data_IF_971335803371
#
_entry.id   IF_971335803371
#
_cell.length_a   1.000
_cell.length_b   1.000
_cell.length_c   1.000
_cell.angle_alpha   90.00
_cell.angle_beta   90.00
_cell.angle_gamma   90.00
#
_symmetry.space_group_name_H-M   'P 1'
#
loop_
_entity.id
_entity.type
_entity.pdbx_description
1 polymer ?
#
# COMPACT_ATOMS: atom_id res chain seq x y z
N UNK A 1 -51.35 -20.63 65.50
CA UNK A 1 -51.94 -19.60 64.10
C UNK A 1 -49.89 -19.77 63.87
N UNK A 2 -50.19 -19.84 62.92
CA UNK A 2 -48.20 -20.21 61.85
C UNK A 2 -48.57 -19.22 60.90
N UNK A 3 -47.87 -17.81 61.50
CA UNK A 3 -47.53 -16.76 60.75
C UNK A 3 -46.90 -16.69 59.30
N UNK A 4 -47.50 -15.78 58.26
CA UNK A 4 -46.98 -16.52 56.85
C UNK A 4 -45.43 -15.43 56.53
N UNK A 5 -44.81 -15.25 57.25
CA UNK A 5 -43.69 -14.59 57.14
C UNK A 5 -42.48 -15.30 56.39
N UNK A 6 -41.97 -16.35 56.08
CA UNK A 6 -41.28 -17.08 55.23
C UNK A 6 -41.90 -16.38 53.71
N UNK A 7 -42.92 -17.23 53.42
CA UNK A 7 -43.02 -17.03 52.18
C UNK A 7 -43.12 -15.46 51.60
N UNK A 8 -43.29 -14.32 52.11
CA UNK A 8 -42.96 -12.91 52.16
C UNK A 8 -41.41 -12.93 51.71
N UNK A 9 -40.98 -13.50 52.83
CA UNK A 9 -39.61 -13.30 52.78
C UNK A 9 -38.68 -14.44 51.53
N UNK A 10 -38.98 -15.47 50.97
CA UNK A 10 -38.98 -15.72 50.09
C UNK A 10 -39.24 -15.20 48.73
N UNK A 11 -40.81 -15.11 48.86
CA UNK A 11 -41.05 -14.09 46.79
C UNK A 11 -40.35 -13.11 47.23
N UNK A 12 -39.88 -12.30 48.43
CA UNK A 12 -39.41 -10.96 48.00
C UNK A 12 -37.87 -11.27 47.40
N UNK A 13 -37.17 -12.16 48.54
CA UNK A 13 -35.85 -12.46 47.85
C UNK A 13 -35.59 -12.46 46.68
N UNK A 14 -36.92 -14.14 46.41
CA UNK A 14 -37.03 -14.40 44.44
C UNK A 14 -37.00 -12.86 43.54
N UNK A 15 -37.66 -12.29 43.97
CA UNK A 15 -37.90 -10.93 43.14
C UNK A 15 -36.86 -9.53 42.86
N UNK A 16 -36.20 -9.72 44.01
CA UNK A 16 -34.94 -8.71 44.25
C UNK A 16 -33.72 -9.72 43.19
N UNK A 17 -33.83 -11.19 43.47
CA UNK A 17 -32.72 -11.73 42.78
C UNK A 17 -32.81 -11.69 41.20
N UNK A 18 -34.64 -11.79 40.82
CA UNK A 18 -34.93 -11.70 39.48
C UNK A 18 -34.56 -10.41 38.59
N UNK A 19 -34.44 -9.20 39.62
CA UNK A 19 -34.17 -7.92 39.09
C UNK A 19 -32.58 -7.79 38.89
N UNK A 20 -32.07 -8.48 40.15
CA UNK A 20 -30.80 -8.17 39.86
C UNK A 20 -30.16 -8.89 38.34
N UNK A 21 -30.82 -9.89 38.03
CA UNK A 21 -30.44 -10.95 36.88
C UNK A 21 -30.79 -10.03 35.70
N UNK A 22 -31.50 -9.55 35.74
CA UNK A 22 -32.69 -8.66 34.65
C UNK A 22 -31.10 -7.55 34.45
N UNK A 23 -31.13 -6.94 35.11
CA UNK A 23 -30.25 -6.40 35.72
C UNK A 23 -28.32 -6.01 35.20
N UNK A 24 -28.36 -7.35 35.49
CA UNK A 24 -26.80 -8.23 35.31
C UNK A 24 -26.98 -8.69 33.83
N UNK A 25 -27.59 -8.77 33.35
CA UNK A 25 -27.92 -9.30 31.84
C UNK A 25 -28.07 -8.09 30.87
N UNK A 26 -28.33 -7.27 31.29
CA UNK A 26 -28.07 -5.82 30.43
C UNK A 26 -27.34 -5.66 30.35
N UNK A 27 -26.49 -5.09 31.35
CA UNK A 27 -25.38 -4.58 31.80
C UNK A 27 -24.62 -5.44 31.10
N UNK A 28 -24.55 -6.93 31.11
CA UNK A 28 -23.42 -7.76 30.34
C UNK A 28 -23.55 -7.41 28.98
N UNK A 29 -24.78 -7.57 28.57
CA UNK A 29 -24.65 -7.12 27.10
C UNK A 29 -24.19 -6.16 26.39
N UNK A 30 -24.79 -4.47 27.07
CA UNK A 30 -23.69 -3.32 26.93
C UNK A 30 -22.37 -3.50 27.17
N UNK A 31 -21.66 -4.17 28.28
CA UNK A 31 -20.34 -4.03 28.17
C UNK A 31 -19.74 -5.61 27.17
N UNK A 32 -20.12 -6.08 26.69
CA UNK A 32 -20.03 -6.48 25.34
C UNK A 32 -19.95 -5.98 24.18
N UNK A 33 -20.93 -5.10 23.80
CA UNK A 33 -21.15 -4.11 23.08
C UNK A 33 -20.20 -3.30 23.00
N UNK A 34 -20.33 -2.82 24.15
CA UNK A 34 -18.74 -1.41 24.43
C UNK A 34 -17.25 -2.34 24.01
N UNK A 35 -17.40 -3.54 25.00
CA UNK A 35 -15.82 -4.47 24.14
C UNK A 35 -15.73 -4.74 23.01
N UNK A 36 -16.59 -5.04 22.14
CA UNK A 36 -16.64 -5.08 20.95
C UNK A 36 -16.47 -3.64 20.22
N UNK A 37 -16.73 -2.87 20.31
CA UNK A 37 -16.34 -1.11 19.82
C UNK A 37 -15.63 -1.25 20.07
N UNK A 38 -14.48 -1.54 21.68
CA UNK A 38 -13.36 -1.13 21.95
C UNK A 38 -12.32 -1.71 21.51
N UNK A 39 -12.37 -2.98 21.07
CA UNK A 39 -11.42 -4.21 20.57
C UNK A 39 -11.46 -3.79 19.25
N UNK A 40 -12.21 -3.59 18.29
CA UNK A 40 -12.31 -2.98 17.12
C UNK A 40 -11.81 -1.39 16.87
N UNK A 41 -11.64 -0.52 17.62
CA UNK A 41 -11.08 0.33 17.87
C UNK A 41 -9.54 0.50 18.01
N UNK A 42 -9.00 -0.24 19.22
CA UNK A 42 -7.75 -1.34 19.13
C UNK A 42 -7.52 -1.23 18.58
N UNK A 43 -7.81 -2.80 17.77
CA UNK A 43 -6.90 -2.97 16.43
C UNK A 43 -7.23 -2.09 15.05
N UNK A 44 -7.81 -1.19 15.11
CA UNK A 44 -7.67 -0.20 14.18
C UNK A 44 -6.41 0.90 14.46
N UNK A 45 -6.28 0.97 15.76
CA UNK A 45 -5.33 1.95 16.40
C UNK A 45 -3.93 0.92 15.64
N UNK A 46 -3.98 -0.55 16.80
CA UNK A 46 -2.59 -1.39 16.03
C UNK A 46 -2.38 -1.24 14.84
N UNK A 47 -3.57 -1.24 13.97
CA UNK A 47 -3.24 -1.44 12.38
C UNK A 47 -2.24 -0.76 12.14
N UNK A 48 -2.50 1.11 12.25
CA UNK A 48 -2.45 2.02 12.01
C UNK A 48 -1.03 2.47 12.66
N UNK A 49 -0.25 2.02 13.84
CA UNK A 49 1.04 1.93 14.66
C UNK A 49 1.53 0.75 13.69
N UNK A 50 1.51 0.11 13.29
CA UNK A 50 2.09 -0.98 12.30
C UNK A 50 2.16 -0.40 10.91
N UNK A 51 2.34 0.68 10.91
CA UNK A 51 1.85 1.43 9.11
C UNK A 51 3.48 1.20 8.31
N UNK A 52 3.44 0.07 7.35
CA UNK A 52 5.11 0.30 7.21
C UNK A 52 5.89 1.49 6.69
N UNK A 53 6.95 1.50 6.79
CA UNK A 53 7.82 2.12 6.98
C UNK A 53 9.22 2.26 5.83
N UNK A 54 8.98 2.85 4.82
CA UNK A 54 10.09 2.42 3.50
C UNK A 54 10.65 3.60 3.21
N UNK A 55 12.51 3.22 3.17
CA UNK A 55 12.79 3.92 2.15
C UNK A 55 13.52 3.41 0.98
N UNK A 56 13.61 3.99 0.07
CA UNK A 56 13.09 3.65 -1.12
C UNK A 56 13.75 4.58 -2.12
N UNK A 57 15.27 4.18 -2.51
CA UNK A 57 16.04 5.06 -3.57
C UNK A 57 16.35 4.73 -4.43
N UNK A 58 17.11 5.35 -5.41
CA UNK A 58 18.06 4.90 -6.91
C UNK A 58 19.31 5.14 -6.64
N UNK A 59 20.01 4.16 -6.93
CA UNK A 59 21.50 4.13 -6.13
C UNK A 59 22.34 4.59 -7.37
N UNK A 60 21.94 3.46 -8.05
CA UNK A 60 23.16 3.92 -9.33
C UNK A 60 22.83 3.40 -10.46
N UNK A 61 22.91 4.37 -11.61
CA UNK A 61 22.71 4.95 -13.00
C UNK A 61 23.66 4.63 -13.97
N UNK A 62 23.37 3.46 -14.82
CA UNK A 62 24.42 3.04 -15.77
C UNK A 62 23.48 3.11 -17.56
N UNK A 63 23.93 3.73 -18.16
CA UNK A 63 23.68 4.38 -19.65
C UNK A 63 21.85 4.49 -19.28
N UNK A 64 20.80 3.79 -19.91
CA UNK A 64 19.51 3.50 -19.96
C UNK A 64 18.85 2.73 -18.48
N UNK A 65 19.68 2.18 -17.61
CA UNK A 65 19.60 1.39 -16.37
C UNK A 65 19.85 1.43 -15.31
N UNK A 66 19.45 1.38 -13.97
CA UNK A 66 19.59 2.24 -13.00
C UNK A 66 18.88 0.82 -11.43
N UNK A 67 19.26 1.08 -10.46
CA UNK A 67 19.13 0.06 -9.46
C UNK A 67 18.01 0.99 -8.00
N UNK A 68 16.40 0.06 -8.04
CA UNK A 68 16.26 1.25 -6.92
C UNK A 68 16.00 0.19 -5.98
N UNK A 69 16.66 0.60 -5.25
CA UNK A 69 16.71 -0.14 -3.48
C UNK A 69 15.42 0.22 -2.57
N UNK A 70 14.94 -0.69 -1.99
CA UNK A 70 13.63 -0.81 -1.70
C UNK A 70 13.92 -1.79 0.29
N UNK A 71 14.00 -0.71 0.77
CA UNK A 71 14.40 -0.81 2.05
C UNK A 71 13.52 -0.86 3.24
N UNK A 72 12.69 -2.07 4.03
CA UNK A 72 11.16 -1.98 5.18
C UNK A 72 12.50 -1.63 6.31
N UNK A 73 12.07 -0.16 6.85
CA UNK A 73 12.94 0.41 7.79
C UNK A 73 12.18 -0.04 9.22
N UNK A 74 10.79 -0.37 8.83
CA UNK A 74 9.88 0.05 10.60
C UNK A 74 8.49 -0.29 10.25
N UNK A 75 7.77 0.48 11.19
CA UNK A 75 8.21 0.47 12.43
C UNK A 75 8.67 -1.15 13.17
N UNK A 76 9.61 -0.88 14.20
CA UNK A 76 10.14 -2.23 14.34
C UNK A 76 9.16 -3.69 14.97
N UNK A 77 7.67 -3.18 15.88
CA UNK A 77 6.95 -4.43 15.96
C UNK A 77 6.20 -4.96 14.69
N UNK A 78 6.49 -4.46 13.51
CA UNK A 78 5.69 -4.88 12.20
C UNK A 78 6.94 -6.35 11.93
N UNK A 79 7.94 -6.42 12.51
CA UNK A 79 8.54 -7.30 12.15
C UNK A 79 8.67 -7.63 10.46
N UNK A 80 7.95 -7.88 10.25
CA UNK A 80 8.09 -8.33 8.70
C UNK A 80 6.87 -7.82 8.36
N UNK A 81 7.20 -8.08 6.20
CA UNK A 81 5.71 -8.23 5.55
C UNK A 81 6.04 -9.83 5.04
N UNK A 82 4.81 -9.94 4.56
CA UNK A 82 5.17 -11.42 3.93
C UNK A 82 4.81 -11.39 2.83
N UNK A 83 3.76 -10.37 2.20
CA UNK A 83 3.24 -9.88 0.82
C UNK A 83 4.05 -8.47 0.62
N UNK A 84 4.72 -8.02 -0.15
CA UNK A 84 5.24 -6.63 -1.11
C UNK A 84 4.74 -6.53 -2.41
N UNK A 85 4.00 -6.13 -3.17
CA UNK A 85 3.71 -6.00 -4.41
C UNK A 85 4.35 -4.22 -4.38
N UNK A 86 4.87 -4.25 -5.33
CA UNK A 86 5.44 -2.81 -6.11
C UNK A 86 4.63 -2.71 -7.61
N UNK A 87 4.12 -1.59 -7.58
CA UNK A 87 3.64 -0.69 -9.13
C UNK A 87 3.87 0.32 -8.72
N UNK A 88 4.43 0.88 -10.00
CA UNK A 88 4.84 2.20 -10.68
C UNK A 88 3.77 2.31 -11.17
N UNK A 89 3.01 3.92 -10.80
CA UNK A 89 2.08 4.76 -11.23
C UNK A 89 2.16 5.89 -11.89
N UNK A 90 1.62 6.45 -12.74
CA UNK A 90 1.79 7.53 -13.72
C UNK A 90 2.24 8.39 -12.66
N UNK A 91 3.48 9.27 -13.15
CA UNK A 91 4.55 10.36 -12.52
C UNK A 91 3.59 11.89 -12.77
N UNK A 92 2.37 11.97 -13.70
CA UNK A 92 1.97 12.87 -13.77
C UNK A 92 0.17 12.75 -12.84
N UNK A 93 -0.44 14.08 -12.82
CA UNK A 93 -1.63 14.15 -12.82
C UNK A 93 -3.11 13.72 -13.59
N UNK A 94 -2.58 13.86 -15.12
CA UNK A 94 -3.05 13.53 -15.95
C UNK A 94 -4.05 12.21 -16.62
N UNK A 95 -5.42 12.71 -16.64
CA UNK A 95 -6.11 11.43 -16.77
C UNK A 95 -5.60 11.23 -18.38
N UNK A 96 -5.82 10.05 -18.75
CA UNK A 96 -5.89 9.78 -20.50
C UNK A 96 -6.97 8.88 -20.83
N UNK A 97 -7.63 9.70 -21.60
CA UNK A 97 -8.87 8.73 -21.90
C UNK A 97 -8.60 8.65 -23.58
N UNK A 98 -9.08 7.35 -24.22
CA UNK A 98 -9.11 7.03 -25.77
C UNK A 98 -9.75 8.09 -26.27
N UNK A 99 -9.64 8.13 -27.53
CA UNK A 99 -10.76 8.88 -28.46
C UNK A 99 -11.39 8.18 -29.47
N UNK A 100 -12.26 7.36 -29.70
CA UNK A 100 -12.61 6.55 -31.00
C UNK A 100 -13.10 7.46 -31.86
N UNK A 101 -12.93 7.01 -33.02
CA UNK A 101 -11.95 6.09 -33.60
C UNK A 101 -10.53 6.18 -33.82
N UNK A 102 -9.57 5.83 -33.21
CA UNK A 102 -8.15 6.18 -33.46
C UNK A 102 -6.98 4.99 -32.95
N UNK A 103 -5.99 5.22 -32.94
CA UNK A 103 -4.84 4.82 -31.96
C UNK A 103 -4.54 6.04 -31.30
N UNK A 104 -4.49 6.19 -29.79
CA UNK A 104 -4.09 4.44 -29.14
C UNK A 104 -5.60 4.28 -28.53
N UNK A 105 -5.44 2.90 -28.14
CA UNK A 105 -6.79 2.35 -27.24
C UNK A 105 -6.57 2.94 -26.07
N UNK A 106 -7.64 2.46 -24.99
CA UNK A 106 -7.53 2.55 -23.69
C UNK A 106 -7.19 1.75 -22.94
N UNK A 107 -6.68 0.34 -23.38
CA UNK A 107 -5.72 -0.92 -23.20
C UNK A 107 -4.29 -0.44 -23.29
N UNK A 108 -3.92 0.45 -24.43
CA UNK A 108 -2.64 0.71 -24.80
C UNK A 108 -2.27 2.07 -23.93
N UNK A 109 -3.18 2.55 -23.64
CA UNK A 109 -2.27 3.94 -22.82
C UNK A 109 -2.28 3.62 -21.13
N UNK A 110 -2.92 2.82 -20.69
CA UNK A 110 -2.98 1.91 -19.56
C UNK A 110 -1.66 0.77 -19.31
N UNK A 111 -1.30 0.24 -20.47
CA UNK A 111 -0.31 -0.51 -20.21
C UNK A 111 1.09 0.15 -19.96
N UNK A 112 0.93 1.71 -21.28
CA UNK A 112 2.54 2.60 -20.97
C UNK A 112 2.63 3.04 -19.64
N UNK A 113 3.90 3.12 -19.07
CA UNK A 113 4.00 4.14 -18.28
C UNK A 113 4.29 5.20 -18.44
N UNK A 114 4.03 6.19 -17.80
CA UNK A 114 3.85 7.20 -17.65
C UNK A 114 4.99 8.16 -16.53
N UNK A 115 6.13 7.84 -16.75
CA UNK A 115 7.09 8.27 -16.06
C UNK A 115 8.64 8.05 -16.44
N UNK A 116 9.68 8.79 -15.60
CA UNK A 116 11.24 8.46 -15.77
C UNK A 116 11.45 7.25 -16.01
N UNK A 117 11.00 6.16 -15.49
CA UNK A 117 11.42 5.03 -15.17
C UNK A 117 10.48 3.82 -15.15
N UNK A 118 10.69 2.40 -15.69
CA UNK A 118 9.84 1.43 -15.65
C UNK A 118 11.04 -0.19 -15.14
N UNK A 119 10.28 -0.84 -14.17
CA UNK A 119 11.01 -2.03 -13.84
C UNK A 119 11.59 -2.85 -15.32
N UNK A 120 12.85 -3.30 -15.39
CA UNK A 120 13.68 -3.84 -16.06
C UNK A 120 12.77 -5.05 -16.57
N UNK A 121 12.32 -5.77 -17.74
CA UNK A 121 11.86 -6.68 -18.74
C UNK A 121 12.14 -7.78 -18.15
N UNK A 122 12.05 -9.02 -17.59
CA UNK A 122 12.30 -9.98 -17.51
C UNK A 122 13.33 -10.37 -15.99
N UNK A 123 13.41 -9.37 -15.17
CA UNK A 123 14.36 -8.57 -13.88
C UNK A 123 13.12 -8.92 -13.08
N UNK A 124 13.36 -9.85 -12.12
CA UNK A 124 12.81 -9.57 -10.99
C UNK A 124 11.21 -10.14 -10.72
N UNK A 125 10.86 -10.61 -11.81
CA UNK A 125 9.69 -11.03 -12.48
C UNK A 125 8.65 -10.13 -12.80
N UNK A 126 9.43 -8.93 -13.60
CA UNK A 126 8.83 -7.81 -13.72
C UNK A 126 7.23 -8.26 -14.96
N UNK A 127 6.68 -7.40 -15.44
CA UNK A 127 5.58 -7.91 -16.18
C UNK A 127 6.22 -7.04 -18.02
N UNK A 128 5.16 -7.20 -18.60
CA UNK A 128 5.92 -6.74 -20.12
C UNK A 128 6.31 -5.82 -19.95
N UNK A 129 5.33 -4.70 -19.38
CA UNK A 129 5.12 -3.24 -19.60
C UNK A 129 6.16 -3.00 -18.74
N UNK A 130 6.63 -3.50 -17.25
CA UNK A 130 7.49 -2.79 -16.78
C UNK A 130 7.26 -1.96 -15.68
N UNK A 131 5.55 -1.90 -15.32
CA UNK A 131 4.81 -1.54 -14.27
C UNK A 131 4.84 -1.93 -12.86
N UNK A 132 4.69 -3.34 -13.20
CA UNK A 132 4.78 -4.29 -11.30
C UNK A 132 6.06 -5.73 -12.04
N UNK A 133 6.56 -6.36 -10.59
CA UNK A 133 7.13 -7.33 -10.14
C UNK A 133 6.61 -8.00 -9.55
N UNK A 134 7.54 -9.44 -9.38
CA UNK A 134 6.75 -10.30 -8.46
C UNK A 134 6.82 -9.71 -7.10
N UNK A 135 5.88 -10.31 -5.85
CA UNK A 135 5.40 -10.25 -4.85
C UNK A 135 6.81 -10.52 -4.58
N UNK A 136 7.19 -10.04 -2.84
CA UNK A 136 8.51 -10.45 -2.26
C UNK A 136 8.34 -9.91 -0.44
N UNK A 137 8.90 -10.61 0.28
CA UNK A 137 8.46 -10.73 1.72
C UNK A 137 9.56 -10.08 2.18
N UNK A 138 9.33 -9.09 2.65
CA UNK A 138 10.89 -8.66 3.81
C UNK A 138 10.75 -8.42 5.24
N UNK A 139 11.75 -9.09 5.87
CA UNK A 139 11.78 -8.93 7.57
C UNK A 139 12.08 -6.76 7.56
N UNK A 140 11.67 -6.57 8.52
CA UNK A 140 12.12 -5.12 9.12
C UNK A 140 13.63 -5.21 9.36
N UNK A 141 14.62 -3.96 8.74
CA UNK A 141 15.98 -4.00 8.60
C UNK A 141 16.33 -4.44 7.13
N UNK A 142 15.15 -5.34 6.26
CA UNK A 142 16.20 -6.26 5.36
C UNK A 142 15.82 -4.71 3.58
N UNK A 143 16.52 -5.58 3.19
CA UNK A 143 15.87 -4.49 1.47
C UNK A 143 16.57 -5.47 0.35
N UNK A 144 15.61 -4.99 -0.56
CA UNK A 144 15.81 -5.31 -2.21
C UNK A 144 16.10 -4.72 -2.88
N UNK A 145 16.90 -4.67 -4.00
CA UNK A 145 17.73 -4.24 -5.34
C UNK A 145 16.44 -4.54 -6.02
N UNK A 146 16.08 -3.62 -7.14
CA UNK A 146 15.80 -3.59 -8.10
C UNK A 146 15.76 -3.17 -9.59
N UNK A 147 15.18 -3.79 -10.35
CA UNK A 147 16.65 -3.48 -12.23
C UNK A 147 15.60 -2.63 -12.51
N UNK A 148 15.59 -1.41 -12.62
CA UNK A 148 14.92 -0.46 -13.35
C UNK A 148 15.64 0.21 -14.71
N UNK A 149 15.05 0.58 -15.17
CA UNK A 149 15.04 1.43 -16.83
C UNK A 149 14.34 2.49 -17.41
N UNK A 150 14.68 3.07 -18.13
CA UNK A 150 14.11 4.26 -18.66
C UNK A 150 12.89 3.96 -19.97
N UNK A 151 12.07 4.55 -19.33
CA UNK A 151 10.96 4.12 -20.10
C UNK A 151 11.00 5.32 -21.45
N UNK A 152 10.42 4.40 -22.29
CA UNK A 152 10.28 4.69 -23.72
C UNK A 152 9.59 5.47 -24.03
N UNK A 153 9.51 6.21 -24.99
CA UNK A 153 8.10 7.10 -25.70
C UNK A 153 6.87 6.04 -25.91
N UNK A 154 5.75 6.34 -25.93
CA UNK A 154 4.49 5.18 -26.81
C UNK A 154 4.68 4.82 -28.26
N UNK A 155 4.74 4.20 -28.99
CA UNK A 155 4.74 3.73 -30.55
C UNK A 155 4.24 4.62 -31.20
N UNK A 156 2.85 5.36 -30.49
CA UNK A 156 1.89 6.32 -31.46
C UNK A 156 2.46 7.77 -31.32
N UNK A 157 3.80 7.96 -30.56
CA UNK A 157 3.76 9.56 -30.12
C UNK A 157 5.15 9.59 -31.54
N UNK A 158 4.72 10.48 -32.55
CA UNK A 158 5.63 10.44 -33.82
C UNK A 158 6.71 11.90 -33.45
N UNK A 159 7.35 11.86 -34.51
CA UNK A 159 8.37 12.73 -34.48
C UNK A 159 9.58 12.13 -34.62
N UNK A 160 10.69 12.90 -35.50
CA UNK A 160 12.45 11.57 -35.00
C UNK A 160 13.06 12.52 -33.79
N UNK A 161 12.43 13.50 -33.09
CA UNK A 161 12.55 14.15 -32.10
C UNK A 161 12.27 13.00 -30.88
N UNK A 162 11.47 12.06 -31.08
CA UNK A 162 10.38 11.47 -29.96
C UNK A 162 11.11 11.14 -28.74
N UNK A 163 12.17 10.94 -28.73
CA UNK A 163 12.86 9.90 -27.68
C UNK A 163 13.79 11.22 -27.03
N UNK A 164 14.06 12.14 -27.50
CA UNK A 164 14.68 13.64 -26.76
C UNK A 164 13.64 14.08 -25.83
N UNK A 165 12.14 14.41 -26.35
CA UNK A 165 10.92 14.82 -26.14
C UNK A 165 10.64 14.27 -24.90
N UNK A 166 10.36 13.13 -25.07
CA UNK A 166 10.30 12.01 -23.56
C UNK A 166 10.93 12.05 -22.75
N UNK A 167 12.26 12.15 -22.78
CA UNK A 167 13.22 11.98 -22.21
C UNK A 167 13.22 14.16 -20.88
N UNK A 168 13.36 14.74 -21.92
CA UNK A 168 13.05 16.73 -21.33
C UNK A 168 11.50 16.50 -20.35
N UNK A 169 10.57 16.03 -20.90
CA UNK A 169 9.42 15.88 -19.96
C UNK A 169 9.50 15.51 -18.46
N UNK A 170 10.33 14.37 -18.30
CA UNK A 170 10.55 13.29 -17.24
C UNK A 170 12.16 13.75 -16.67
N UNK A 171 12.94 14.48 -17.07
CA UNK A 171 14.24 14.72 -16.10
C UNK A 171 14.11 15.20 -14.58
N UNK A 172 12.93 16.11 -14.79
CA UNK A 172 12.85 16.05 -13.26
C UNK A 172 11.90 16.23 -12.69
N UNK A 173 11.02 14.80 -12.84
CA UNK A 173 9.74 14.36 -12.16
C UNK A 173 10.35 13.23 -11.08
N UNK A 174 9.70 13.25 -10.06
CA UNK A 174 10.17 11.60 -9.45
C UNK A 174 9.06 10.72 -10.45
N UNK A 175 9.64 9.63 -9.40
CA UNK A 175 8.69 8.20 -9.84
C UNK A 175 8.49 8.18 -9.29
N UNK A 176 6.84 7.76 -9.38
CA UNK A 176 5.76 7.36 -8.17
C UNK A 176 5.73 6.04 -7.86
N UNK A 177 5.52 5.45 -7.17
CA UNK A 177 5.16 4.35 -7.07
C UNK A 177 3.81 4.11 -5.70
N UNK A 178 3.56 2.92 -6.19
CA UNK A 178 2.70 2.43 -4.79
C UNK A 178 3.20 1.19 -4.35
N UNK A 179 3.00 0.90 -3.03
CA UNK A 179 3.69 -0.58 -2.32
C UNK A 179 2.03 -0.91 -1.75
N UNK A 180 1.51 -2.38 -1.82
CA UNK A 180 0.27 -2.95 -1.35
C UNK A 180 1.08 -4.25 -0.49
N UNK A 181 1.19 -4.24 0.88
CA UNK A 181 1.55 -4.34 1.63
C UNK A 181 0.95 -5.78 2.24
N UNK A 182 1.05 -6.82 2.45
CA UNK A 182 0.25 -7.58 3.34
C UNK A 182 1.33 -8.61 4.56
N UNK A 183 0.66 -8.41 5.96
CA UNK A 183 0.81 -9.80 7.03
C UNK A 183 -0.20 -10.19 7.32
N UNK A 184 -0.34 -12.06 7.67
CA UNK A 184 -0.88 -12.27 8.29
C UNK A 184 -1.66 -11.89 9.46
N UNK A 185 -3.10 -11.96 9.30
CA UNK A 185 -3.78 -11.65 10.58
C UNK A 185 -4.36 -9.52 10.39
N UNK A 186 -3.52 -9.37 9.31
CA UNK A 186 -3.97 -7.37 9.18
C UNK A 186 -4.30 -7.64 8.10
N UNK A 187 -5.09 -6.03 7.76
CA UNK A 187 -5.51 -5.59 7.15
C UNK A 187 -4.15 -5.05 6.06
N UNK A 188 -4.32 -4.94 4.48
CA UNK A 188 -3.35 -4.86 3.66
C UNK A 188 -2.95 -3.12 3.74
N UNK A 189 -1.79 -2.61 3.99
CA UNK A 189 -1.59 -1.38 3.86
C UNK A 189 -1.07 -0.90 2.26
N UNK A 190 -1.70 0.03 1.94
CA UNK A 190 -1.42 0.67 0.81
C UNK A 190 -0.23 1.77 0.97
N UNK A 191 0.39 2.10 0.07
CA UNK A 191 2.22 2.98 0.86
C UNK A 191 2.61 3.82 -0.83
N UNK A 192 1.63 4.94 -0.72
CA UNK A 192 2.43 5.42 -2.17
C UNK A 192 3.61 6.13 -1.73
N UNK A 193 4.62 6.33 -2.66
CA UNK A 193 5.82 6.65 -2.31
C UNK A 193 6.55 7.65 -3.86
N UNK A 194 6.74 8.79 -3.55
CA UNK A 194 7.84 9.59 -4.73
C UNK A 194 9.08 9.72 -4.38
N UNK A 195 9.92 8.92 -5.58
CA UNK A 195 11.31 8.60 -5.64
C UNK A 195 11.73 9.73 -6.15
N UNK A 196 12.69 10.76 -5.68
CA UNK A 196 13.32 11.54 -6.60
C UNK A 196 14.85 10.82 -6.91
N UNK A 197 15.17 11.34 -8.42
CA UNK A 197 15.76 10.90 -8.98
C UNK A 197 17.10 11.81 -8.94
N UNK A 198 18.49 11.08 -8.28
CA UNK A 198 19.62 11.74 -7.75
C UNK A 198 20.28 12.47 -9.23
N UNK A 199 20.05 13.54 -8.85
CA UNK A 199 20.85 14.89 -9.77
C UNK A 199 22.21 14.07 -10.48
N UNK A 200 22.91 13.03 -9.65
CA UNK A 200 23.94 12.09 -11.03
C UNK A 200 23.58 11.18 -11.82
N UNK A 201 22.50 10.94 -11.10
CA UNK A 201 21.45 10.16 -12.34
C UNK A 201 21.30 10.92 -13.82
N UNK A 202 20.81 12.40 -13.42
CA UNK A 202 20.09 13.01 -14.08
C UNK A 202 21.77 13.80 -15.05
N UNK A 203 22.52 13.89 -14.77
CA UNK A 203 23.56 14.67 -15.81
C UNK A 203 24.46 13.60 -16.73
N UNK A 204 23.83 12.07 -16.15
CA UNK A 204 24.58 10.95 -16.90
C UNK A 204 23.24 11.02 -18.30
N UNK A 205 22.40 11.54 -18.20
CA UNK A 205 21.01 11.34 -19.24
C UNK A 205 21.41 12.41 -20.73
N UNK A 206 22.00 13.75 -20.11
CA UNK A 206 22.05 14.54 -20.73
C UNK A 206 23.40 14.25 -21.96
N UNK A 207 24.44 14.17 -21.30
CA UNK A 207 25.63 13.59 -22.21
C UNK A 207 25.54 12.05 -23.25
#
# INVERSE_FOLDING_TARGET
MNIPWLEIAGLSAAALSAVAAVGSWKSARTSNDTAVIVARIEQDRWHADLLPQFRINIERAEGDRATLSVHLVGPLPLCRLDEIRLAIVQSDDMTREARPPGEPTQEQLDAQVWGPFRFSHGADGADVDGRTVNPIALEVGAGRPFSIERTRPPHWQQGDDRGARWRDQWINRPMRLVLTCKREGFKPWIVPYEVEIPEGVRVRWVG
#
